data_IF_377146707687
#
_entry.id   IF_377146707687
#
_cell.length_a   1.000
_cell.length_b   1.000
_cell.length_c   1.000
_cell.angle_alpha   90.00
_cell.angle_beta   90.00
_cell.angle_gamma   90.00
#
_symmetry.space_group_name_H-M   'P 1'
#
loop_
_entity.id
_entity.type
_entity.pdbx_description
1 polymer ?
#
# COMPACT_ATOMS: atom_id res chain seq x y z
N UNK A 1 -9.50 24.87 15.11
CA UNK A 1 -10.62 24.67 15.07
C UNK A 1 -11.21 25.15 13.33
N UNK A 2 -11.05 24.19 12.37
CA UNK A 2 -11.64 24.08 11.18
C UNK A 2 -12.89 23.81 11.07
N UNK A 3 -13.71 24.12 10.51
CA UNK A 3 -14.98 23.84 10.50
C UNK A 3 -15.47 22.93 9.82
N UNK A 4 -15.57 21.54 10.74
CA UNK A 4 -15.69 20.27 10.31
C UNK A 4 -17.49 20.23 9.50
N UNK A 5 -17.99 21.23 9.34
CA UNK A 5 -19.74 21.14 8.42
C UNK A 5 -18.96 21.37 6.98
N UNK A 6 -18.12 22.16 6.70
CA UNK A 6 -17.02 22.32 5.28
C UNK A 6 -16.80 20.67 4.54
N UNK A 7 -16.70 20.29 5.58
CA UNK A 7 -15.87 18.81 5.02
C UNK A 7 -16.94 17.71 4.49
N UNK A 8 -18.20 17.91 4.82
CA UNK A 8 -19.63 17.08 5.00
C UNK A 8 -20.27 16.97 3.68
N UNK A 9 -20.09 18.56 3.22
CA UNK A 9 -20.54 19.26 2.11
C UNK A 9 -19.88 18.99 0.46
N UNK A 10 -18.39 18.84 0.77
CA UNK A 10 -17.85 18.34 -0.58
C UNK A 10 -17.97 17.11 -0.78
N UNK A 11 -18.28 15.71 0.64
CA UNK A 11 -18.33 14.61 0.52
C UNK A 11 -19.54 14.05 0.11
N UNK A 12 -21.16 15.16 0.07
CA UNK A 12 -22.02 14.80 -0.19
C UNK A 12 -22.58 14.97 -2.21
N UNK A 13 -20.98 15.94 -2.13
CA UNK A 13 -21.40 16.45 -3.75
C UNK A 13 -20.38 15.05 -4.78
N UNK A 14 -19.56 14.37 -4.06
CA UNK A 14 -19.26 12.95 -4.75
C UNK A 14 -20.44 12.19 -5.00
N UNK A 15 -21.10 11.73 -3.90
CA UNK A 15 -21.97 11.40 -3.62
C UNK A 15 -23.12 11.17 -4.97
N UNK A 16 -23.68 12.75 -5.15
CA UNK A 16 -24.62 13.03 -5.69
C UNK A 16 -24.32 12.83 -7.46
N UNK A 17 -22.76 12.33 -7.69
CA UNK A 17 -22.35 12.45 -9.06
C UNK A 17 -22.36 10.93 -9.48
N UNK A 18 -22.64 9.71 -8.64
CA UNK A 18 -23.18 8.29 -9.22
C UNK A 18 -24.25 8.61 -10.65
N UNK A 19 -23.78 8.83 -11.21
CA UNK A 19 -24.42 8.67 -12.65
C UNK A 19 -24.83 7.33 -12.54
N UNK A 20 -26.16 6.44 -13.00
CA UNK A 20 -26.43 5.17 -13.07
C UNK A 20 -25.70 5.18 -14.12
N UNK A 21 -24.60 4.49 -14.41
CA UNK A 21 -23.99 3.91 -15.75
C UNK A 21 -24.95 3.30 -15.82
N UNK A 22 -26.12 3.14 -16.79
CA UNK A 22 -27.13 2.05 -17.33
C UNK A 22 -25.77 0.68 -17.98
N UNK A 23 -25.51 -0.12 -17.48
CA UNK A 23 -25.22 -1.37 -17.97
C UNK A 23 -26.07 -1.40 -19.06
N UNK A 24 -25.16 -1.70 -20.42
CA UNK A 24 -25.86 -2.15 -21.33
C UNK A 24 -25.34 -3.80 -21.27
N UNK A 25 -26.86 -4.57 -21.23
CA UNK A 25 -26.71 -5.84 -21.21
C UNK A 25 -25.88 -6.50 -21.79
N UNK A 26 -24.85 -6.59 -22.00
CA UNK A 26 -23.40 -7.72 -22.81
C UNK A 26 -24.71 -8.60 -23.10
N UNK A 27 -24.84 -8.93 -24.55
CA UNK A 27 -25.47 -10.08 -25.12
C UNK A 27 -24.85 -11.27 -24.41
N UNK A 28 -26.01 -12.18 -23.49
CA UNK A 28 -25.91 -13.00 -22.80
C UNK A 28 -25.39 -14.16 -24.38
N UNK A 29 -24.34 -14.67 -24.34
CA UNK A 29 -23.54 -15.88 -25.02
C UNK A 29 -24.46 -16.80 -24.52
N UNK A 30 -25.82 -17.61 -25.15
CA UNK A 30 -25.97 -19.03 -24.71
C UNK A 30 -25.16 -19.87 -24.56
N UNK A 31 -24.33 -19.95 -23.19
CA UNK A 31 -23.53 -20.54 -22.53
C UNK A 31 -24.90 -21.88 -21.90
N UNK A 32 -24.59 -23.63 -23.07
CA UNK A 32 -25.16 -24.35 -21.94
C UNK A 32 -24.12 -24.85 -20.76
N UNK A 33 -25.61 -24.98 -20.43
CA UNK A 33 -25.15 -24.85 -18.63
C UNK A 33 -24.56 -26.66 -18.32
N UNK A 34 -22.98 -26.53 -19.41
CA UNK A 34 -22.79 -27.62 -18.06
C UNK A 34 -22.49 -27.48 -16.81
N UNK A 35 -23.03 -28.41 -15.74
CA UNK A 35 -22.72 -28.24 -14.10
C UNK A 35 -21.21 -28.61 -14.53
N UNK A 36 -20.36 -27.61 -14.17
CA UNK A 36 -19.18 -27.27 -14.14
C UNK A 36 -18.89 -27.78 -12.47
N UNK A 37 -18.71 -29.23 -12.34
CA UNK A 37 -18.45 -29.73 -10.61
C UNK A 37 -16.97 -28.56 -10.74
N UNK A 38 -17.03 -27.68 -10.25
CA UNK A 38 -15.87 -27.06 -9.81
C UNK A 38 -15.06 -28.24 -8.78
N UNK A 39 -13.66 -28.35 -9.21
CA UNK A 39 -12.99 -29.02 -8.84
C UNK A 39 -11.87 -28.12 -7.36
N UNK A 40 -12.39 -27.08 -7.66
CA UNK A 40 -11.43 -25.93 -6.93
C UNK A 40 -11.82 -25.08 -7.03
N UNK A 41 -11.92 -24.40 -5.81
CA UNK A 41 -12.44 -22.81 -5.49
C UNK A 41 -11.04 -21.57 -4.79
N UNK A 42 -11.08 -20.92 -5.47
CA UNK A 42 -9.46 -19.89 -4.79
C UNK A 42 -10.27 -18.62 -3.84
N UNK A 43 -9.99 -18.49 -2.60
CA UNK A 43 -10.03 -17.39 -2.06
C UNK A 43 -8.57 -16.43 -2.29
N UNK A 44 -8.44 -15.54 -2.79
CA UNK A 44 -7.67 -14.27 -2.81
C UNK A 44 -7.73 -13.53 -1.31
N UNK A 45 -6.25 -13.16 -0.95
CA UNK A 45 -6.12 -11.99 0.10
C UNK A 45 -5.15 -11.44 -0.18
N UNK A 46 -5.62 -9.93 0.26
CA UNK A 46 -4.81 -9.00 0.23
C UNK A 46 -4.79 -7.94 1.50
N UNK A 47 -4.02 -6.62 1.58
CA UNK A 47 -4.37 -6.32 3.16
C UNK A 47 -3.30 -5.55 3.35
N UNK A 48 -3.25 -4.54 4.10
CA UNK A 48 -1.90 -3.77 4.41
C UNK A 48 -1.74 -3.08 3.62
N UNK A 49 -2.36 -2.04 3.12
CA UNK A 49 -2.31 -1.34 1.98
C UNK A 49 -1.63 0.05 2.29
N UNK A 50 -1.60 0.14 3.52
CA UNK A 50 -0.83 1.41 3.78
C UNK A 50 -0.82 2.59 3.27
N UNK A 51 -2.13 2.76 2.72
CA UNK A 51 -2.61 4.24 1.73
C UNK A 51 -1.64 4.11 0.19
N UNK A 52 -0.86 3.02 -0.01
CA UNK A 52 -0.04 2.59 -1.31
C UNK A 52 -0.77 1.89 -2.14
N UNK A 53 -1.37 3.22 -3.36
CA UNK A 53 -2.12 3.36 -4.51
C UNK A 53 -1.81 2.66 -5.52
N UNK A 54 -0.48 3.38 -5.77
CA UNK A 54 0.59 3.19 -6.98
C UNK A 54 1.82 2.63 -6.16
N UNK A 55 2.69 1.83 -7.34
CA UNK A 55 4.13 2.06 -6.95
C UNK A 55 5.00 3.22 -7.43
N UNK A 56 5.68 3.91 -6.83
CA UNK A 56 6.81 4.78 -7.49
C UNK A 56 7.52 4.04 -8.83
N UNK A 57 7.16 5.32 -9.57
CA UNK A 57 8.03 5.16 -10.95
C UNK A 57 8.78 5.12 -11.63
N UNK A 58 9.94 5.45 -10.31
CA UNK A 58 11.45 5.74 -10.60
C UNK A 58 12.61 5.19 -11.30
N UNK A 59 12.07 3.42 -10.24
CA UNK A 59 12.75 2.39 -11.17
C UNK A 59 12.13 1.01 -11.35
N UNK A 60 12.99 0.09 -12.32
CA UNK A 60 12.32 -0.96 -12.65
C UNK A 60 11.88 -1.85 -11.15
N UNK A 61 11.26 -2.88 -11.37
CA UNK A 61 11.11 -4.16 -10.38
C UNK A 61 9.96 -4.08 -9.54
N UNK A 62 9.29 -3.04 -10.07
CA UNK A 62 8.05 -2.40 -8.94
C UNK A 62 6.67 -3.27 -8.90
N UNK A 63 6.42 -3.39 -7.14
CA UNK A 63 5.73 -4.28 -7.13
C UNK A 63 4.60 -3.25 -6.19
N UNK A 64 3.12 -3.48 -6.68
CA UNK A 64 1.94 -2.93 -6.07
C UNK A 64 1.34 -2.51 -7.34
N UNK A 65 0.20 -1.34 -6.73
CA UNK A 65 -1.03 -0.85 -7.61
C UNK A 65 -2.26 -1.30 -7.78
N UNK A 66 -3.34 -0.69 -7.24
CA UNK A 66 -4.84 -1.42 -7.76
C UNK A 66 -4.94 -1.33 -9.15
N UNK A 67 -4.44 -0.39 -9.55
CA UNK A 67 -4.56 -0.56 -11.31
C UNK A 67 -4.39 -2.07 -12.20
N UNK A 68 -3.17 -2.84 -11.20
CA UNK A 68 -2.72 -3.70 -11.80
C UNK A 68 -3.78 -5.50 -11.24
N UNK A 69 -4.61 -5.06 -10.20
CA UNK A 69 -5.03 -6.57 -9.60
C UNK A 69 -5.91 -7.45 -10.51
N UNK A 70 -6.52 -6.47 -11.11
CA UNK A 70 -7.73 -7.66 -12.53
C UNK A 70 -6.64 -8.73 -12.94
N UNK A 71 -5.62 -8.81 -13.12
CA UNK A 71 -4.81 -8.87 -14.50
C UNK A 71 -4.53 -10.62 -13.47
N UNK A 72 -4.46 -10.09 -12.02
CA UNK A 72 -4.82 -12.07 -11.26
C UNK A 72 -6.05 -12.18 -10.82
N UNK A 73 -6.38 -11.58 -10.24
CA UNK A 73 -8.29 -11.69 -9.67
C UNK A 73 -9.03 -12.48 -10.77
N UNK A 74 -9.10 -12.16 -12.04
CA UNK A 74 -9.87 -12.72 -12.68
C UNK A 74 -9.11 -13.78 -13.54
N UNK A 75 -8.10 -14.27 -13.13
CA UNK A 75 -7.72 -15.35 -13.71
C UNK A 75 -8.40 -16.87 -13.20
N UNK A 76 -9.09 -15.93 -12.06
CA UNK A 76 -10.77 -17.20 -11.49
C UNK A 76 -11.77 -16.59 -11.84
N UNK A 77 -12.60 -17.34 -12.49
CA UNK A 77 -13.82 -16.99 -12.52
C UNK A 77 -14.39 -16.48 -11.44
N UNK A 78 -15.60 -15.51 -11.22
CA UNK A 78 -16.17 -14.75 -10.43
C UNK A 78 -17.06 -16.01 -9.42
N UNK A 79 -17.67 -16.98 -9.92
CA UNK A 79 -18.56 -18.41 -9.08
C UNK A 79 -17.60 -19.06 -8.50
N UNK A 80 -16.40 -18.92 -8.50
CA UNK A 80 -15.02 -19.61 -8.48
C UNK A 80 -14.03 -19.21 -7.33
N UNK A 81 -14.42 -18.09 -7.35
CA UNK A 81 -13.50 -17.01 -6.20
C UNK A 81 -14.08 -16.79 -4.75
N UNK A 82 -13.65 -16.19 -4.06
CA UNK A 82 -13.90 -15.25 -3.12
C UNK A 82 -12.39 -14.52 -2.82
N UNK A 83 -12.82 -13.18 -2.71
CA UNK A 83 -11.96 -11.99 -2.05
C UNK A 83 -12.03 -11.04 -1.19
N UNK A 84 -10.84 -11.19 -0.45
CA UNK A 84 -10.97 -10.84 1.18
C UNK A 84 -9.70 -9.56 1.15
N UNK A 85 -10.01 -8.60 1.46
CA UNK A 85 -9.08 -7.70 2.40
C UNK A 85 -9.00 -7.89 3.96
N UNK A 86 -7.61 -7.53 4.21
CA UNK A 86 -7.57 -8.20 5.82
C UNK A 86 -7.08 -6.75 6.61
N UNK A 87 -7.69 -5.77 5.96
CA UNK A 87 -7.37 -4.16 6.65
C UNK A 87 -6.14 -3.74 6.68
N UNK A 88 -6.00 -2.36 7.31
CA UNK A 88 -4.96 -1.45 7.12
C UNK A 88 -5.29 -1.09 5.99
N UNK A 89 -6.12 -0.30 6.08
CA UNK A 89 -5.91 0.69 4.07
C UNK A 89 -5.31 1.78 4.38
N UNK A 90 -4.64 2.45 5.69
CA UNK A 90 -4.05 3.73 5.56
C UNK A 90 -3.14 3.75 7.06
N UNK A 91 -1.63 4.54 6.66
CA UNK A 91 -0.94 4.38 8.04
C UNK A 91 -1.49 5.69 9.34
N UNK A 92 -2.19 6.79 9.00
CA UNK A 92 -2.41 7.55 9.40
C UNK A 92 -3.78 8.08 9.76
N UNK A 93 -4.33 9.28 9.86
CA UNK A 93 -5.63 10.32 10.05
C UNK A 93 -5.20 11.76 9.08
N UNK A 94 -4.15 12.03 8.59
CA UNK A 94 -3.43 12.57 7.96
C UNK A 94 -4.76 13.21 6.59
N UNK A 95 -4.91 14.34 6.20
CA UNK A 95 -5.24 14.81 5.36
C UNK A 95 -5.73 13.65 4.23
N UNK A 96 -4.22 13.43 3.94
CA UNK A 96 -3.90 12.61 2.50
C UNK A 96 -4.72 11.45 2.61
N UNK A 97 -4.18 10.59 3.93
CA UNK A 97 -4.45 9.16 4.64
C UNK A 97 -6.01 9.41 4.10
N UNK A 98 -6.54 9.84 4.45
CA UNK A 98 -8.05 10.10 4.60
C UNK A 98 -8.66 10.40 3.44
N UNK A 99 -8.34 11.13 2.33
CA UNK A 99 -8.27 11.03 0.63
C UNK A 99 -8.14 9.95 0.46
N UNK A 100 -7.09 8.98 0.56
CA UNK A 100 -6.40 7.45 -0.20
C UNK A 100 -7.44 6.55 0.68
N UNK A 101 -7.81 6.77 2.11
CA UNK A 101 -8.65 5.64 1.99
C UNK A 101 -10.23 5.73 1.68
N UNK A 102 -11.08 6.70 1.10
CA UNK A 102 -11.88 6.60 0.31
C UNK A 102 -11.52 6.03 -0.97
N UNK A 103 -10.44 6.59 -1.52
CA UNK A 103 -10.00 6.27 -3.17
C UNK A 103 -9.72 5.12 -2.99
N UNK A 104 -9.04 3.78 -2.12
CA UNK A 104 -8.75 2.75 -1.60
C UNK A 104 -10.27 1.98 -1.55
N UNK A 105 -11.49 2.08 -0.62
CA UNK A 105 -12.39 1.59 -0.48
C UNK A 105 -12.89 1.52 -1.76
N UNK A 106 -12.79 2.65 -2.67
CA UNK A 106 -13.96 2.61 -4.24
C UNK A 106 -13.17 1.38 -5.20
N UNK A 107 -11.97 1.54 -4.74
CA UNK A 107 -10.81 1.06 -5.82
C UNK A 107 -11.61 -0.68 -5.83
N UNK A 108 -11.57 -0.97 -4.17
CA UNK A 108 -12.04 -2.35 -3.80
C UNK A 108 -13.27 -2.43 -4.35
N UNK A 109 -14.29 -2.17 -4.15
CA UNK A 109 -15.63 -1.96 -4.38
C UNK A 109 -15.14 -2.30 -6.06
N UNK A 110 -14.74 -1.08 -7.04
CA UNK A 110 -14.23 -1.66 -8.55
C UNK A 110 -13.65 -2.87 -8.78
N UNK A 111 -13.08 -3.69 -7.87
CA UNK A 111 -12.16 -4.96 -7.97
C UNK A 111 -12.76 -6.07 -7.31
N UNK A 112 -14.30 -5.57 -6.63
CA UNK A 112 -15.68 -6.95 -6.57
C UNK A 112 -15.06 -7.89 -5.58
N UNK A 113 -14.36 -7.15 -3.98
CA UNK A 113 -13.81 -7.61 -3.31
C UNK A 113 -15.45 -7.91 -2.53
N UNK A 114 -15.08 -9.37 -1.77
CA UNK A 114 -16.39 -9.77 -1.41
C UNK A 114 -16.47 -9.46 0.24
N UNK A 115 -15.73 -9.55 0.78
CA UNK A 115 -15.33 -9.22 2.16
C UNK A 115 -13.98 -8.73 2.93
N UNK A 116 -14.43 -7.64 3.44
CA UNK A 116 -13.18 -6.45 4.39
C UNK A 116 -13.34 -7.10 5.80
N UNK A 117 -11.94 -7.19 6.16
CA UNK A 117 -11.82 -7.12 7.72
C UNK A 117 -11.43 -5.64 8.25
N UNK A 118 -12.19 -4.96 8.96
CA UNK A 118 -12.13 -3.64 9.61
C UNK A 118 -11.07 -3.99 10.91
N UNK A 119 -9.95 -3.67 10.97
CA UNK A 119 -9.36 -2.61 11.92
C UNK A 119 -9.42 -1.95 12.88
N UNK A 120 -9.52 -1.99 14.05
CA UNK A 120 -9.56 -0.94 15.20
C UNK A 120 -9.55 0.52 14.14
N UNK A 121 -8.32 0.53 13.73
CA UNK A 121 -7.54 2.06 12.74
C UNK A 121 -9.08 2.37 11.37
N UNK A 122 -9.25 1.45 11.42
CA UNK A 122 -10.06 1.63 9.76
C UNK A 122 -11.30 2.29 10.74
N UNK A 123 -11.96 1.58 11.40
CA UNK A 123 -13.26 1.65 11.78
C UNK A 123 -13.14 3.10 12.35
N UNK A 124 -11.95 3.76 13.16
CA UNK A 124 -11.75 4.85 13.63
C UNK A 124 -11.28 6.30 12.86
N UNK A 125 -10.68 5.79 11.99
CA UNK A 125 -10.70 6.86 10.43
C UNK A 125 -12.19 6.58 9.43
N UNK A 126 -12.62 5.55 9.10
CA UNK A 126 -13.83 5.49 8.89
C UNK A 126 -15.27 6.27 9.25
N UNK A 127 -14.66 6.39 11.01
CA UNK A 127 -15.86 7.06 11.26
C UNK A 127 -15.47 8.63 11.44
N UNK A 128 -14.82 8.74 11.56
CA UNK A 128 -13.90 10.20 11.47
C UNK A 128 -14.45 10.59 10.29
N UNK A 129 -14.16 9.89 9.18
CA UNK A 129 -15.23 10.52 7.67
C UNK A 129 -16.15 10.51 7.53
N UNK A 130 -16.95 9.73 8.08
CA UNK A 130 -18.59 9.15 7.89
C UNK A 130 -18.96 8.02 6.83
N UNK A 131 -17.46 7.57 6.27
CA UNK A 131 -18.08 6.08 5.29
C UNK A 131 -18.25 4.99 6.01
N UNK A 132 -18.34 4.42 7.31
CA UNK A 132 -18.37 3.04 7.67
C UNK A 132 -19.71 2.42 7.55
N UNK A 133 -20.69 3.39 7.33
CA UNK A 133 -22.29 3.15 6.45
C UNK A 133 -22.12 2.69 5.09
N UNK A 134 -21.10 3.47 4.58
CA UNK A 134 -21.29 3.26 2.95
C UNK A 134 -20.20 1.59 2.74
N UNK A 135 -19.10 1.47 3.24
CA UNK A 135 -18.42 0.37 3.64
C UNK A 135 -19.54 -0.83 4.00
N UNK A 136 -19.99 -0.55 4.86
CA UNK A 136 -21.17 -1.74 5.40
C UNK A 136 -22.22 -2.51 4.26
N UNK A 137 -22.66 -0.98 3.59
CA UNK A 137 -23.48 -0.94 2.50
C UNK A 137 -22.68 -2.13 1.06
N UNK A 138 -21.58 -1.17 1.00
CA UNK A 138 -20.77 -2.17 -0.13
C UNK A 138 -20.04 -3.46 -0.53
N UNK A 139 -20.01 -3.90 0.90
CA UNK A 139 -18.98 -4.76 1.07
C UNK A 139 -19.67 -6.13 2.64
N UNK A 140 -19.89 -7.31 2.26
CA UNK A 140 -19.39 -8.01 3.64
C UNK A 140 -18.17 -7.36 4.76
N UNK A 141 -18.82 -7.32 5.87
CA UNK A 141 -17.63 -6.27 6.87
C UNK A 141 -17.84 -8.03 8.15
N UNK A 142 -16.53 -8.00 8.46
CA UNK A 142 -16.21 -8.35 9.78
C UNK A 142 -14.89 -7.36 10.92
N UNK A 143 -14.84 -7.70 12.09
CA UNK A 143 -14.26 -6.78 12.83
C UNK A 143 -14.24 -8.19 14.27
N UNK A 144 -12.85 -7.93 14.70
CA UNK A 144 -12.69 -8.26 16.26
C UNK A 144 -12.75 -7.15 17.30
N UNK A 145 -12.85 -6.02 17.13
CA UNK A 145 -12.53 -5.11 17.14
C UNK A 145 -14.76 -4.33 17.46
N UNK A 146 -15.33 -4.31 18.34
CA UNK A 146 -16.31 -3.77 18.77
C UNK A 146 -16.99 -2.65 19.44
N UNK A 147 -17.22 -1.79 18.30
CA UNK A 147 -17.27 -0.34 18.66
C UNK A 147 -18.62 0.06 19.19
N UNK A 148 -18.93 0.67 21.10
CA UNK A 148 -20.43 1.05 21.10
C UNK A 148 -21.56 0.93 20.41
N UNK A 149 -21.30 1.73 19.47
CA UNK A 149 -21.92 2.44 18.42
C UNK A 149 -22.38 1.70 17.26
N UNK A 150 -22.15 0.49 17.37
CA UNK A 150 -21.68 -0.43 15.61
C UNK A 150 -21.78 -1.94 15.65
N UNK A 151 -22.70 -2.04 15.00
CA UNK A 151 -22.78 -3.91 15.05
C UNK A 151 -22.08 -4.28 13.97
N UNK A 152 -20.90 -4.55 13.83
CA UNK A 152 -20.04 -5.17 13.04
C UNK A 152 -19.84 -6.49 13.48
N UNK A 153 -20.29 -7.46 12.69
CA UNK A 153 -20.08 -8.82 13.10
C UNK A 153 -18.54 -9.59 13.04
N UNK A 154 -18.52 -10.49 13.97
CA UNK A 154 -16.75 -10.96 13.63
C UNK A 154 -16.36 -11.92 13.10
N UNK A 155 -17.89 -12.58 12.23
CA UNK A 155 -17.20 -13.26 11.14
C UNK A 155 -18.63 -13.45 10.22
N UNK A 156 -17.67 -13.92 9.19
CA UNK A 156 -18.56 -14.19 8.17
C UNK A 156 -18.92 -15.37 7.73
N UNK A 157 -19.99 -16.34 6.96
CA UNK A 157 -20.05 -17.21 6.36
C UNK A 157 -21.00 -17.75 5.15
N UNK A 158 -20.11 -18.48 4.14
CA UNK A 158 -20.41 -18.63 2.80
C UNK A 158 -20.72 -19.89 2.76
N UNK A 159 -21.33 -20.60 1.49
CA UNK A 159 -21.25 -21.76 1.34
C UNK A 159 -20.76 -22.01 0.04
N UNK A 160 -19.88 -22.78 -0.52
CA UNK A 160 -19.60 -23.11 -1.84
C UNK A 160 -19.28 -24.67 -2.16
N UNK A 161 -19.51 -24.77 -3.31
CA UNK A 161 -19.48 -26.63 -3.89
C UNK A 161 -18.67 -26.86 -4.24
N UNK A 162 -17.78 -27.86 -3.99
CA UNK A 162 -16.59 -28.74 -4.53
C UNK A 162 -16.69 -29.69 -4.72
N UNK A 163 -16.66 -30.32 -6.03
CA UNK A 163 -17.23 -31.75 -6.40
C UNK A 163 -18.40 -31.89 -6.57
N UNK A 164 -19.33 -31.73 -6.20
CA UNK A 164 -20.96 -31.58 -5.98
C UNK A 164 -21.49 -31.29 -4.29
N UNK A 165 -20.21 -31.36 -3.41
CA UNK A 165 -20.58 -31.03 -2.03
C UNK A 165 -20.67 -29.43 -1.86
N UNK A 166 -21.43 -29.45 -0.73
CA UNK A 166 -21.38 -28.23 -0.15
C UNK A 166 -20.60 -28.10 1.03
N UNK A 167 -19.00 -27.46 0.61
CA UNK A 167 -18.84 -26.15 2.31
C UNK A 167 -18.78 -25.09 2.57
N UNK A 168 -19.15 -25.45 4.02
CA UNK A 168 -19.05 -24.02 4.59
C UNK A 168 -18.05 -23.19 4.88
N UNK A 169 -17.69 -22.63 4.22
CA UNK A 169 -16.70 -21.41 4.74
C UNK A 169 -16.94 -20.40 5.69
N UNK A 170 -16.23 -20.63 6.82
CA UNK A 170 -16.02 -19.40 7.70
C UNK A 170 -15.07 -18.76 7.72
N UNK A 171 -14.90 -16.85 7.77
CA UNK A 171 -14.24 -16.51 8.01
C UNK A 171 -14.41 -15.73 9.19
N UNK A 172 -13.51 -15.54 10.41
CA UNK A 172 -13.65 -14.96 11.19
C UNK A 172 -12.27 -13.90 11.76
N UNK A 173 -12.27 -12.89 12.15
CA UNK A 173 -11.38 -11.73 13.31
C UNK A 173 -11.16 -11.87 14.50
N UNK A 174 -10.12 -12.37 14.87
CA UNK A 174 -9.80 -12.42 16.24
C UNK A 174 -8.76 -11.15 16.77
N UNK A 175 -8.73 -11.30 17.63
CA UNK A 175 -7.48 -10.39 18.61
C UNK A 175 -7.16 -10.91 20.00
N UNK A 176 -5.90 -11.32 19.70
CA UNK A 176 -5.16 -12.31 20.66
C UNK A 176 -5.39 -11.05 22.01
N UNK A 177 -5.10 -9.86 21.91
CA UNK A 177 -4.89 -9.11 23.28
C UNK A 177 -5.92 -8.65 23.78
N UNK A 178 -7.42 -8.70 23.39
CA UNK A 178 -8.50 -8.35 23.82
C UNK A 178 -9.59 -9.75 24.32
N UNK A 179 -9.44 -11.01 23.13
CA UNK A 179 -9.77 -12.17 23.38
C UNK A 179 -9.22 -13.05 24.14
N UNK A 180 -9.06 -14.38 24.49
CA UNK A 180 -8.35 -15.53 25.09
C UNK A 180 -9.28 -16.25 23.89
N UNK A 181 -8.14 -17.14 23.69
CA UNK A 181 -8.03 -18.31 22.91
C UNK A 181 -8.76 -19.30 22.51
N UNK A 182 -9.30 -19.44 24.16
CA UNK A 182 -10.47 -20.41 24.19
C UNK A 182 -11.68 -19.82 23.70
N UNK A 183 -12.11 -18.87 23.52
CA UNK A 183 -13.31 -18.22 22.96
C UNK A 183 -13.21 -18.84 21.05
N UNK A 184 -11.91 -18.15 20.70
CA UNK A 184 -12.01 -18.94 18.88
C UNK A 184 -13.16 -19.95 18.62
N UNK A 185 -13.81 -20.86 19.61
CA UNK A 185 -14.61 -21.74 19.14
C UNK A 185 -15.89 -21.47 19.23
N UNK A 186 -16.35 -20.41 19.84
CA UNK A 186 -17.87 -19.64 19.33
C UNK A 186 -17.55 -18.88 18.30
N UNK A 187 -16.81 -18.67 17.37
CA UNK A 187 -16.68 -17.75 15.93
C UNK A 187 -16.75 -18.81 14.97
N UNK A 188 -16.58 -20.50 15.52
CA UNK A 188 -17.38 -21.23 14.59
C UNK A 188 -17.98 -22.23 14.43
N UNK A 189 -18.66 -22.32 13.66
CA UNK A 189 -20.08 -23.52 13.59
C UNK A 189 -19.07 -25.16 13.70
N UNK A 190 -19.73 -26.06 14.97
CA UNK A 190 -18.95 -27.26 14.61
C UNK A 190 -19.86 -28.18 14.13
N UNK A 191 -19.04 -28.98 13.56
CA UNK A 191 -19.07 -29.81 11.72
C UNK A 191 -20.30 -30.31 11.98
N UNK A 192 -21.04 -30.30 11.35
CA UNK A 192 -22.70 -30.67 10.95
C UNK A 192 -22.47 -32.21 10.19
N UNK A 193 -21.68 -32.35 9.90
CA UNK A 193 -21.45 -33.52 8.85
C UNK A 193 -21.25 -32.87 7.85
N UNK A 194 -21.22 -31.78 7.13
CA UNK A 194 -20.72 -30.65 5.84
C UNK A 194 -19.10 -30.47 6.34
N UNK A 195 -18.43 -30.73 5.35
CA UNK A 195 -16.73 -29.96 5.51
C UNK A 195 -16.95 -28.73 5.34
N UNK A 196 -15.91 -28.07 6.28
CA UNK A 196 -15.83 -26.67 6.72
C UNK A 196 -14.65 -26.70 6.29
N UNK A 197 -14.16 -24.94 6.00
CA UNK A 197 -12.99 -24.17 5.93
C UNK A 197 -13.55 -23.47 6.96
N UNK A 198 -12.45 -23.30 7.83
CA UNK A 198 -11.95 -22.21 8.90
C UNK A 198 -10.80 -21.31 8.76
N UNK A 199 -11.14 -19.98 8.82
CA UNK A 199 -10.01 -19.10 8.05
C UNK A 199 -10.08 -18.18 9.74
N UNK A 200 -9.05 -17.71 9.96
CA UNK A 200 -8.80 -16.86 11.19
C UNK A 200 -7.90 -15.67 10.66
N UNK A 201 -8.64 -14.52 10.64
CA UNK A 201 -7.63 -13.50 10.40
C UNK A 201 -7.39 -12.81 11.77
N UNK A 202 -5.98 -12.73 12.02
CA UNK A 202 -5.30 -12.15 13.05
C UNK A 202 -5.04 -10.30 13.28
N UNK A 203 -5.56 -9.73 14.35
CA UNK A 203 -4.88 -8.28 14.20
C UNK A 203 -3.70 -8.00 15.20
N UNK A 204 -2.92 -9.67 15.54
CA UNK A 204 -1.90 -9.39 16.02
C UNK A 204 -0.86 -10.16 15.46
N UNK A 205 0.59 -10.59 14.89
CA UNK A 205 1.11 -11.33 14.52
C UNK A 205 2.25 -11.67 16.08
N UNK A 206 1.93 -12.79 16.47
CA UNK A 206 2.56 -13.25 18.02
C UNK A 206 2.93 -14.81 17.67
N UNK A 207 4.08 -14.94 18.21
CA UNK A 207 4.29 -16.35 17.59
C UNK A 207 3.56 -17.55 18.65
N UNK A 208 3.85 -17.01 19.96
CA UNK A 208 3.14 -17.68 20.70
C UNK A 208 1.62 -17.89 20.81
N UNK A 209 0.50 -17.30 19.72
CA UNK A 209 -0.25 -17.03 19.99
C UNK A 209 -0.86 -18.14 18.50
N UNK A 210 -0.06 -18.06 17.55
CA UNK A 210 -0.18 -19.42 16.31
C UNK A 210 -0.24 -20.17 17.20
N UNK A 211 0.84 -20.67 17.80
CA UNK A 211 1.37 -22.42 18.85
C UNK A 211 0.20 -22.06 19.82
N UNK A 212 -0.55 -21.47 20.52
CA UNK A 212 -1.45 -21.66 21.20
C UNK A 212 -2.97 -21.88 20.47
N UNK A 213 -3.43 -20.99 19.45
CA UNK A 213 -4.42 -21.34 18.56
C UNK A 213 -3.90 -22.86 17.76
N UNK A 214 -3.30 -23.12 17.28
CA UNK A 214 -3.15 -24.61 17.09
C UNK A 214 -2.99 -25.72 17.92
N UNK A 215 -3.09 -25.29 19.12
CA UNK A 215 -3.45 -26.55 19.82
C UNK A 215 -4.63 -26.49 20.41
N UNK A 216 -5.36 -25.03 21.16
CA UNK A 216 -6.59 -24.98 21.70
C UNK A 216 -7.77 -24.91 20.59
N UNK A 217 -7.65 -24.58 19.18
CA UNK A 217 -8.92 -24.67 18.29
C UNK A 217 -8.11 -25.31 16.62
N UNK A 218 -8.09 -26.73 16.93
CA UNK A 218 -7.36 -27.62 16.11
C UNK A 218 -8.34 -27.84 14.43
N UNK A 219 -9.61 -26.88 14.69
CA UNK A 219 -10.16 -27.08 13.79
C UNK A 219 -10.74 -25.82 13.00
N UNK A 220 -9.52 -24.72 13.17
CA UNK A 220 -8.89 -23.79 12.34
C UNK A 220 -8.03 -24.52 11.01
N UNK A 221 -8.23 -23.67 9.92
CA UNK A 221 -7.99 -24.67 8.50
C UNK A 221 -6.82 -23.69 8.37
N UNK A 222 -7.02 -22.23 9.00
CA UNK A 222 -6.28 -21.44 7.64
C UNK A 222 -6.01 -20.22 8.86
N UNK A 223 -4.75 -19.63 9.18
CA UNK A 223 -4.55 -18.33 9.93
C UNK A 223 -3.65 -17.18 9.10
N UNK A 224 -4.33 -16.18 8.82
CA UNK A 224 -4.06 -14.98 8.03
C UNK A 224 -3.54 -13.74 9.31
N UNK A 225 -1.67 -13.68 9.42
CA UNK A 225 -1.86 -12.58 10.31
C UNK A 225 -1.60 -11.14 9.54
N UNK A 226 -0.88 -10.29 10.75
CA UNK A 226 -0.17 -8.94 10.14
C UNK A 226 1.13 -9.67 9.94
N UNK A 227 2.08 -8.79 9.47
CA UNK A 227 3.46 -8.56 8.87
C UNK A 227 4.16 -7.51 8.95
N UNK A 228 5.64 -7.00 9.16
CA UNK A 228 5.79 -5.76 8.90
C UNK A 228 7.31 -6.22 7.81
N UNK A 229 6.71 -7.49 6.78
CA UNK A 229 7.31 -7.85 5.73
C UNK A 229 6.59 -7.21 4.79
N UNK A 230 7.38 -7.16 3.39
CA UNK A 230 6.68 -6.30 2.48
C UNK A 230 6.12 -7.42 1.71
N UNK A 231 6.93 -8.68 1.58
CA UNK A 231 6.54 -9.69 1.15
C UNK A 231 5.56 -11.09 2.05
N UNK A 232 4.21 -11.63 1.31
CA UNK A 232 4.10 -13.02 2.35
C UNK A 232 5.22 -13.62 2.82
N UNK A 233 4.90 -14.14 3.35
CA UNK A 233 5.78 -14.99 4.44
C UNK A 233 4.66 -16.57 5.43
N UNK A 234 4.77 -17.53 4.97
CA UNK A 234 4.07 -18.84 5.37
C UNK A 234 4.95 -18.91 6.46
N UNK A 235 4.55 -19.29 7.58
CA UNK A 235 4.69 -18.69 9.17
C UNK A 235 5.29 -20.47 9.68
N UNK A 236 3.83 -21.12 8.98
CA UNK A 236 3.43 -22.63 9.30
C UNK A 236 4.86 -23.49 8.79
N UNK A 237 5.01 -24.61 9.31
CA UNK A 237 5.64 -25.91 8.79
C UNK A 237 4.89 -26.12 7.48
N UNK A 238 5.82 -26.86 6.45
CA UNK A 238 5.04 -27.16 5.01
C UNK A 238 4.11 -28.77 5.60
N UNK A 239 3.01 -28.73 4.99
CA UNK A 239 1.56 -29.92 5.19
C UNK A 239 1.05 -29.46 6.97
N UNK A 240 1.48 -28.53 7.69
CA UNK A 240 1.17 -28.74 8.67
C UNK A 240 -0.56 -28.17 9.16
N UNK A 241 -1.34 -27.86 9.98
CA UNK A 241 -2.52 -27.16 10.49
C UNK A 241 -2.44 -26.64 11.15
N UNK A 242 -2.89 -25.34 12.00
CA UNK A 242 -3.40 -24.47 10.55
C UNK A 242 -2.21 -24.30 9.65
N UNK A 243 -2.50 -24.18 8.29
CA UNK A 243 -1.64 -22.82 7.32
C UNK A 243 -1.57 -21.13 8.02
N UNK A 244 -0.56 -21.40 8.33
CA UNK A 244 -0.17 -19.96 9.04
C UNK A 244 0.52 -19.10 8.15
N UNK A 245 -0.18 -18.24 7.37
CA UNK A 245 0.47 -17.00 6.81
C UNK A 245 0.41 -15.21 7.38
N UNK A 246 1.15 -14.46 6.31
CA UNK A 246 0.76 -12.98 6.28
C UNK A 246 1.20 -12.71 4.76
N UNK A 247 -0.32 -11.58 4.48
CA UNK A 247 -0.29 -11.04 2.96
C UNK A 247 0.60 -10.36 2.33
N UNK A 248 1.86 -9.62 3.25
CA UNK A 248 2.60 -8.47 2.76
C UNK A 248 2.22 -7.36 3.37
N UNK A 249 2.87 -6.56 2.70
CA UNK A 249 2.20 -4.80 3.00
C UNK A 249 2.75 -4.32 1.13
N UNK A 250 1.77 -2.82 1.50
CA UNK A 250 1.93 -2.09 0.58
C UNK A 250 0.94 -2.36 -0.41
N UNK A 251 0.54 -3.41 -0.83
CA UNK A 251 -0.26 -4.28 -1.89
C UNK A 251 0.56 -4.59 -2.99
N UNK A 252 1.39 -5.41 -2.94
CA UNK A 252 2.89 -5.56 -3.62
C UNK A 252 2.50 -6.96 -3.83
N UNK A 253 1.56 -7.98 -3.44
CA UNK A 253 1.19 -9.27 -3.85
C UNK A 253 -0.66 -9.44 -3.83
N UNK A 254 -0.91 -10.29 -4.25
CA UNK A 254 -1.87 -11.24 -3.69
C UNK A 254 -2.19 -12.50 -3.11
N UNK A 255 -2.48 -12.75 -2.20
CA UNK A 255 -1.88 -14.51 -1.66
C UNK A 255 -3.19 -14.79 -2.51
N UNK A 256 -3.45 -16.16 -3.16
CA UNK A 256 -4.35 -17.06 -3.57
C UNK A 256 -4.27 -18.47 -2.80
N UNK A 257 -5.38 -18.52 -2.34
CA UNK A 257 -5.80 -20.12 -1.14
C UNK A 257 -6.35 -20.91 -2.07
N UNK A 258 -5.94 -22.10 -2.75
CA UNK A 258 -6.56 -22.72 -3.70
C UNK A 258 -7.22 -23.75 -2.45
N UNK A 259 -8.62 -23.89 -2.50
CA UNK A 259 -9.63 -25.32 -1.93
C UNK A 259 -9.49 -26.00 -3.07
N UNK A 260 -9.08 -27.29 -2.57
CA UNK A 260 -9.61 -28.66 -3.27
C UNK A 260 -10.03 -29.84 -2.44
N UNK A 261 -10.90 -30.24 -2.63
CA UNK A 261 -11.49 -31.69 -1.95
C UNK A 261 -10.79 -32.72 -1.95
N UNK A 262 -11.00 -33.58 -0.95
CA UNK A 262 -9.47 -34.53 -0.32
C UNK A 262 -10.10 -35.66 -1.37
N UNK A 263 -9.30 -36.35 -1.08
CA UNK A 263 -9.42 -37.75 -2.68
C UNK A 263 -9.69 -38.78 -1.95
N UNK A 264 -10.15 -38.74 -0.68
CA UNK A 264 -11.14 -39.85 0.49
C UNK A 264 -11.74 -38.84 1.04
N UNK A 265 -13.49 -39.06 1.25
CA UNK A 265 -14.55 -38.84 2.36
C UNK A 265 -13.81 -39.25 3.37
N UNK A 266 -13.94 -38.11 4.56
CA UNK A 266 -13.85 -37.77 5.95
C UNK A 266 -12.30 -37.28 6.01
N UNK A 267 -11.62 -37.00 4.99
CA UNK A 267 -10.53 -36.34 4.71
C UNK A 267 -10.54 -34.58 5.05
N UNK A 268 -9.94 -33.71 5.52
CA UNK A 268 -9.78 -32.21 5.56
C UNK A 268 -9.80 -31.82 4.37
N UNK A 269 -9.73 -30.74 3.63
CA UNK A 269 -9.72 -29.66 2.37
C UNK A 269 -8.00 -30.12 2.32
N UNK A 270 -7.70 -29.95 0.74
CA UNK A 270 -6.79 -29.58 0.86
C UNK A 270 -6.45 -28.14 0.72
N UNK A 271 -5.35 -27.22 1.26
CA UNK A 271 -4.97 -26.20 1.07
C UNK A 271 -3.52 -25.86 0.41
N UNK A 272 -3.71 -24.99 -0.97
CA UNK A 272 -2.53 -24.60 -1.30
C UNK A 272 -2.39 -23.01 -1.79
N UNK A 273 -1.21 -22.81 -1.16
CA UNK A 273 -0.84 -21.06 -0.68
C UNK A 273 0.02 -20.71 -1.98
N UNK A 274 -0.41 -19.93 -2.55
CA UNK A 274 0.82 -19.09 -3.56
C UNK A 274 0.30 -17.58 -3.50
N UNK A 275 2.04 -16.60 -3.53
CA UNK A 275 1.81 -15.38 -3.81
C UNK A 275 1.99 -15.11 -4.93
N UNK A 276 1.10 -14.02 -5.51
CA UNK A 276 1.20 -13.54 -6.67
C UNK A 276 1.53 -12.45 -6.76
N UNK A 277 2.61 -11.51 -7.31
CA UNK A 277 3.32 -10.73 -7.09
C UNK A 277 2.74 -9.50 -8.55
N UNK A 278 2.22 -8.42 -7.81
CA UNK A 278 1.92 -7.47 -8.86
C UNK A 278 2.65 -6.60 -9.58
N UNK A 279 3.35 -7.23 -9.87
CA UNK A 279 4.24 -6.60 -11.38
C UNK A 279 3.84 -5.86 -12.54
N UNK A 280 5.15 -5.05 -12.49
CA UNK A 280 4.97 -4.31 -13.56
C UNK A 280 4.91 -4.44 -15.15
N UNK A 281 4.88 -6.05 -15.07
CA UNK A 281 4.31 -6.52 -16.32
C UNK A 281 3.32 -6.64 -16.80
N UNK A 282 2.16 -6.33 -15.58
CA UNK A 282 0.75 -6.75 -15.59
C UNK A 282 -0.23 -5.78 -16.17
N UNK A 283 -0.93 -6.44 -17.40
CA UNK A 283 -2.04 -5.08 -17.60
C UNK A 283 -2.42 -3.80 -16.82
N UNK A 284 -2.92 -3.17 -16.85
CA UNK A 284 -3.62 -2.37 -16.13
C UNK A 284 -5.09 -2.00 -16.42
N UNK A 285 -5.94 -1.78 -15.48
CA UNK A 285 -7.32 -1.54 -15.46
C UNK A 285 -7.84 0.03 -15.75
N UNK A 286 -8.13 0.85 -16.89
CA UNK A 286 -8.12 1.63 -17.40
C UNK A 286 -8.97 2.50 -16.18
N UNK A 287 -9.84 2.19 -15.36
CA UNK A 287 -11.00 2.76 -14.51
C UNK A 287 -10.42 3.03 -13.11
N UNK A 288 -9.00 2.53 -12.50
CA UNK A 288 -8.83 2.26 -11.69
C UNK A 288 -7.15 3.42 -11.91
N UNK A 289 -6.43 3.28 -13.08
CA UNK A 289 -5.81 4.76 -13.48
C UNK A 289 -6.13 5.76 -13.10
N UNK A 290 -7.69 6.06 -14.05
CA UNK A 290 -8.53 6.92 -13.99
C UNK A 290 -8.75 7.53 -12.42
N UNK A 291 -8.90 6.59 -11.56
CA UNK A 291 -9.22 6.54 -9.99
C UNK A 291 -7.94 7.35 -9.33
N UNK A 292 -7.05 6.96 -9.75
CA UNK A 292 -5.67 7.29 -9.58
C UNK A 292 -5.65 8.76 -9.97
N UNK A 293 -5.81 9.00 -10.80
CA UNK A 293 -5.76 10.61 -11.19
C UNK A 293 -7.19 11.43 -11.07
N UNK A 294 -8.12 11.06 -10.47
CA UNK A 294 -8.91 11.70 -9.48
C UNK A 294 -8.23 11.94 -8.43
N UNK A 295 -7.83 11.12 -8.10
CA UNK A 295 -6.72 11.22 -5.96
C UNK A 295 -5.68 12.25 -6.14
N UNK A 296 -5.24 12.44 -7.74
CA UNK A 296 -3.92 13.47 -7.66
C UNK A 296 -4.68 14.68 -8.22
N UNK A 297 -6.16 14.88 -9.03
CA UNK A 297 -6.64 15.92 -8.76
C UNK A 297 -7.40 16.17 -7.04
N UNK A 298 -7.79 15.33 -6.33
CA UNK A 298 -8.16 15.87 -5.40
C UNK A 298 -6.90 16.38 -4.21
N UNK A 299 -5.90 15.62 -4.34
CA UNK A 299 -4.42 16.49 -3.57
C UNK A 299 -4.65 17.73 -4.13
N UNK A 300 -4.17 18.10 -5.14
CA UNK A 300 -3.95 19.17 -6.14
C UNK A 300 -4.81 20.56 -5.56
N UNK A 301 -6.25 20.04 -5.51
CA UNK A 301 -7.43 21.20 -5.33
C UNK A 301 -7.29 21.00 -3.81
N UNK A 302 -6.80 20.69 -3.04
CA UNK A 302 -6.76 20.30 -1.56
C UNK A 302 -5.29 21.24 -1.19
N UNK A 303 -4.71 21.48 -2.37
CA UNK A 303 -3.35 22.09 -1.90
C UNK A 303 -2.36 21.40 -1.31
N UNK A 304 -2.34 20.62 -0.99
CA UNK A 304 -1.65 19.78 -0.08
C UNK A 304 -0.04 20.03 -0.25
N UNK A 305 0.53 20.02 -1.10
CA UNK A 305 1.74 20.19 -1.21
C UNK A 305 2.24 21.50 -0.55
N UNK A 306 1.12 22.88 -0.82
CA UNK A 306 1.64 23.84 0.49
C UNK A 306 1.44 23.92 1.74
N UNK A 307 0.08 23.17 1.91
CA UNK A 307 0.23 23.19 3.39
C UNK A 307 0.81 21.81 3.98
N UNK A 308 1.77 20.95 3.79
CA UNK A 308 3.13 20.32 4.32
C UNK A 308 3.42 21.17 5.20
N UNK A 309 3.36 20.06 6.34
CA UNK A 309 3.77 20.58 7.83
C UNK A 309 5.61 21.44 7.26
N UNK A 310 6.16 22.19 8.07
CA UNK A 310 7.96 22.74 8.14
C UNK A 310 7.61 23.43 9.43
N UNK A 311 9.54 23.14 9.05
CA UNK A 311 10.35 22.89 10.35
C UNK A 311 11.30 24.39 10.31
N UNK A 312 11.70 25.00 11.51
CA UNK A 312 13.04 25.80 11.15
C UNK A 312 13.70 25.06 11.64
N UNK A 313 15.31 25.31 10.78
CA UNK A 313 16.56 25.00 10.30
C UNK A 313 17.10 25.67 11.83
N UNK A 314 17.98 24.69 12.08
CA UNK A 314 19.05 25.33 13.34
C UNK A 314 19.74 26.28 12.85
N UNK A 315 20.15 27.76 13.56
CA UNK A 315 21.54 28.19 13.35
C UNK A 315 21.03 29.04 12.26
N UNK A 316 19.51 29.16 12.17
CA UNK A 316 19.04 29.87 11.06
C UNK A 316 19.83 29.99 9.26
N UNK A 317 19.84 28.51 9.43
CA UNK A 317 20.27 28.04 7.73
C UNK A 317 19.07 28.16 7.16
N UNK A 318 19.62 28.20 5.80
CA UNK A 318 18.26 28.30 4.79
C UNK A 318 19.35 27.54 3.57
N UNK A 319 18.19 27.09 2.77
CA UNK A 319 18.19 26.49 1.64
C UNK A 319 18.02 27.59 0.42
N UNK A 320 19.60 27.71 0.01
CA UNK A 320 19.81 28.63 -1.03
C UNK A 320 19.68 28.11 -3.18
N UNK A 321 19.47 27.25 -3.40
CA UNK A 321 19.18 26.41 -4.28
C UNK A 321 20.56 26.12 -5.18
N UNK A 322 20.80 25.23 -6.23
CA UNK A 322 21.62 24.70 -6.72
C UNK A 322 22.36 25.89 -7.85
N UNK A 323 21.42 26.46 -8.11
CA UNK A 323 21.83 27.91 -9.04
C UNK A 323 22.85 28.73 -8.23
N UNK A 324 22.59 28.83 -6.96
CA UNK A 324 23.90 29.62 -6.07
C UNK A 324 24.81 29.11 -5.98
N UNK A 325 25.39 27.43 -6.32
CA UNK A 325 26.47 26.67 -6.41
C UNK A 325 27.33 27.12 -7.04
N UNK A 326 26.64 27.38 -8.21
CA UNK A 326 27.08 27.35 -10.06
C UNK A 326 28.54 28.45 -10.07
N UNK A 327 28.25 29.50 -9.35
CA UNK A 327 29.40 30.57 -9.42
C UNK A 327 31.10 30.39 -8.96
N UNK A 328 30.48 29.07 -8.27
CA UNK A 328 32.28 28.99 -7.27
C UNK A 328 32.52 27.31 -7.65
N UNK A 329 31.35 26.58 -8.31
CA UNK A 329 31.31 25.31 -8.52
C UNK A 329 30.89 24.72 -9.88
N UNK A 330 31.27 25.45 -11.03
CA UNK A 330 30.76 24.98 -11.97
C UNK A 330 30.66 24.22 -12.80
N UNK A 331 31.98 23.48 -12.65
CA UNK A 331 32.13 22.19 -13.12
C UNK A 331 30.92 21.09 -12.88
N UNK A 332 31.15 21.07 -11.63
CA UNK A 332 30.49 20.19 -10.79
C UNK A 332 29.09 20.50 -10.82
N UNK A 333 28.24 21.64 -10.83
CA UNK A 333 26.83 22.12 -11.22
C UNK A 333 26.83 21.73 -12.76
N UNK A 334 27.41 22.03 -13.77
CA UNK A 334 26.95 21.42 -15.58
C UNK A 334 26.94 20.11 -15.53
N UNK A 335 28.01 19.09 -14.69
CA UNK A 335 27.84 17.95 -14.38
C UNK A 335 26.63 17.57 -13.82
N UNK A 336 25.75 17.92 -12.66
CA UNK A 336 24.85 17.45 -11.84
C UNK A 336 23.66 17.86 -13.02
N UNK A 337 23.65 18.84 -13.45
CA UNK A 337 22.73 18.97 -13.99
C UNK A 337 21.86 18.54 -15.64
N UNK A 338 23.15 17.77 -15.93
CA UNK A 338 22.77 16.86 -16.81
C UNK A 338 22.38 15.44 -17.02
N UNK A 339 22.07 15.40 -14.97
CA UNK A 339 21.90 13.80 -14.77
C UNK A 339 20.46 14.01 -14.36
N UNK A 340 19.60 12.41 -14.11
CA UNK A 340 18.43 12.67 -13.29
C UNK A 340 18.31 12.85 -12.30
N UNK A 341 19.00 13.21 -11.31
CA UNK A 341 18.79 14.13 -10.05
C UNK A 341 18.31 15.75 -10.44
N UNK A 342 19.07 16.11 -11.01
CA UNK A 342 18.53 17.62 -11.65
C UNK A 342 16.94 17.81 -12.09
N UNK A 343 16.71 16.68 -12.47
CA UNK A 343 15.27 16.21 -13.54
C UNK A 343 14.59 15.88 -12.63
N UNK A 344 14.44 15.65 -11.40
CA UNK A 344 13.44 14.73 -10.52
C UNK A 344 12.16 15.00 -10.43
N UNK A 345 11.85 16.80 -10.23
CA UNK A 345 10.95 16.75 -10.00
C UNK A 345 9.88 17.36 -11.73
N UNK A 346 10.37 17.21 -12.64
CA UNK A 346 10.27 17.30 -13.89
C UNK A 346 9.43 15.59 -14.37
N UNK A 347 10.00 14.73 -13.51
CA UNK A 347 9.91 13.26 -13.59
C UNK A 347 7.90 13.13 -13.42
N UNK A 348 8.28 13.65 -11.98
CA UNK A 348 6.68 13.96 -11.38
C UNK A 348 5.54 14.80 -12.31
N UNK A 349 5.96 15.79 -13.12
CA UNK A 349 5.09 16.19 -13.83
C UNK A 349 5.20 15.73 -15.55
N UNK A 350 5.65 14.64 -16.01
CA UNK A 350 5.30 13.87 -16.54
C UNK A 350 3.99 12.53 -16.29
N UNK A 351 4.18 12.12 -14.88
CA UNK A 351 3.33 11.12 -14.93
C UNK A 351 1.73 11.89 -13.41
N UNK A 352 1.83 13.34 -13.72
CA UNK A 352 0.40 13.76 -13.20
C UNK A 352 0.73 13.87 -11.60
N UNK A 353 1.89 13.37 -10.85
CA UNK A 353 2.48 12.97 -9.57
C UNK A 353 3.06 14.43 -8.72
N UNK A 354 3.04 15.44 -9.25
CA UNK A 354 3.88 16.90 -9.36
C UNK A 354 2.82 17.77 -7.96
N UNK A 355 1.47 17.59 -7.47
CA UNK A 355 1.24 18.07 -6.39
C UNK A 355 1.33 17.06 -5.01
N UNK A 356 1.17 15.46 -5.22
CA UNK A 356 1.07 14.82 -4.24
C UNK A 356 2.80 15.15 -3.34
N UNK A 357 2.45 15.66 -1.78
CA UNK A 357 3.89 15.58 -1.20
C UNK A 357 4.50 14.22 -0.39
N UNK A 358 3.83 13.22 -0.41
CA UNK A 358 4.49 12.34 -0.82
C UNK A 358 5.55 11.59 -2.20
N UNK A 359 4.90 12.00 -2.81
CA UNK A 359 6.40 12.48 -4.47
C UNK A 359 6.97 13.22 -4.17
N UNK A 360 6.67 14.78 -3.79
CA UNK A 360 7.60 15.57 -4.06
C UNK A 360 8.69 15.41 -3.14
N UNK A 361 8.41 15.54 -2.26
CA UNK A 361 9.53 15.33 -0.86
C UNK A 361 10.83 14.67 -1.38
N UNK A 362 10.77 13.73 -2.07
CA UNK A 362 11.93 12.95 -2.68
C UNK A 362 12.94 13.21 -3.76
N UNK A 363 11.80 14.49 -4.54
CA UNK A 363 12.37 15.40 -5.88
C UNK A 363 12.66 16.74 -5.51
N UNK A 364 12.52 17.73 -4.59
CA UNK A 364 12.93 18.76 -4.53
C UNK A 364 14.27 18.58 -3.33
N UNK A 365 13.96 19.98 -3.13
CA UNK A 365 15.04 20.45 -2.17
C UNK A 365 14.70 20.87 -0.51
N UNK A 366 14.66 20.40 0.44
CA UNK A 366 14.25 20.47 1.78
C UNK A 366 12.83 21.01 2.10
N UNK A 367 11.57 19.71 1.40
CA UNK A 367 10.06 20.34 1.55
C UNK A 367 10.14 20.06 3.13
N UNK A 368 10.59 19.60 4.14
CA UNK A 368 10.09 19.81 5.55
C UNK A 368 10.55 20.84 5.75
N UNK A 369 11.09 21.83 5.46
CA UNK A 369 11.14 23.14 5.95
C UNK A 369 11.39 24.11 5.30
N UNK A 370 11.07 25.54 6.39
CA UNK A 370 10.37 26.73 5.69
C UNK A 370 11.27 27.59 4.58
N UNK A 371 12.50 27.21 4.80
CA UNK A 371 13.40 27.52 3.70
C UNK A 371 13.74 26.61 2.31
N UNK A 372 12.89 25.57 2.58
CA UNK A 372 13.00 24.79 1.53
C UNK A 372 11.33 25.08 0.30
N UNK A 373 11.75 23.76 -0.80
CA UNK A 373 10.55 23.91 -1.62
C UNK A 373 9.35 23.86 -1.45
N UNK A 374 8.22 24.41 -1.37
CA UNK A 374 7.13 24.91 -1.31
C UNK A 374 6.27 24.74 -2.38
N UNK A 375 6.16 25.23 -3.47
CA UNK A 375 5.81 25.06 -4.82
C UNK A 375 6.85 25.86 -6.48
N UNK A 376 6.22 25.08 -7.42
CA UNK A 376 6.95 26.03 -8.45
C UNK A 376 7.15 27.12 -8.59
N UNK A 377 5.77 27.93 -8.27
CA UNK A 377 5.70 29.33 -8.73
C UNK A 377 6.14 30.21 -7.13
N UNK A 378 7.19 29.27 -5.99
CA UNK A 378 7.35 29.64 -4.84
C UNK A 378 8.68 30.22 -4.85
N UNK A 379 8.72 28.75 -4.90
CA UNK A 379 10.65 27.97 -4.58
C UNK A 379 10.94 27.11 -5.77
N UNK A 380 10.72 27.35 -7.09
CA UNK A 380 11.18 26.54 -8.08
C UNK A 380 12.60 26.51 -8.45
N UNK A 381 13.38 27.65 -7.76
CA UNK A 381 15.36 27.19 -7.63
C UNK A 381 16.03 26.09 -6.83
N UNK A 382 14.43 25.67 -6.45
CA UNK A 382 14.43 24.25 -5.11
C UNK A 382 13.98 23.04 -6.08
N UNK A 383 13.30 22.98 -7.40
CA UNK A 383 13.35 21.54 -7.91
C UNK A 383 14.28 20.76 -8.37
N UNK A 384 13.56 19.51 -8.48
CA UNK A 384 15.10 18.90 -8.42
C UNK A 384 15.71 18.49 -7.23
N UNK A 385 16.83 16.94 -7.20
CA UNK A 385 17.58 16.58 -6.10
C UNK A 385 18.89 17.73 -6.38
N UNK A 386 18.73 18.26 -5.60
CA UNK A 386 19.33 19.79 -5.77
C UNK A 386 20.79 19.02 -4.90
N UNK A 387 22.40 20.14 -4.96
CA UNK A 387 23.32 20.15 -4.53
C UNK A 387 23.35 19.89 -2.37
N UNK A 388 21.91 20.47 -2.02
CA UNK A 388 21.56 20.47 -0.85
C UNK A 388 21.19 19.47 -0.09
N UNK A 389 20.24 18.48 -0.88
CA UNK A 389 19.98 17.39 -0.65
C UNK A 389 20.88 16.11 -0.02
N UNK A 390 22.12 16.31 -0.80
CA UNK A 390 23.58 15.31 -0.52
C UNK A 390 24.60 16.30 0.50
N UNK A 391 24.28 17.93 0.12
CA UNK A 391 26.00 18.91 1.19
C UNK A 391 25.25 19.30 2.26
N UNK A 392 23.95 19.54 2.39
CA UNK A 392 22.96 20.34 3.02
C UNK A 392 22.72 21.52 2.98
N UNK A 393 22.04 22.82 3.48
CA UNK A 393 21.70 24.00 3.47
C UNK A 393 22.92 25.01 3.26
N UNK A 394 23.29 25.33 2.11
CA UNK A 394 24.29 26.13 1.80
C UNK A 394 24.24 27.94 2.28
N UNK A 395 23.63 28.26 3.15
CA UNK A 395 23.43 30.12 3.10
C UNK A 395 24.58 29.82 4.17
N UNK A 396 25.01 29.90 4.64
CA UNK A 396 26.64 30.21 5.44
C UNK A 396 27.63 29.44 4.91
N UNK A 397 27.66 28.96 3.90
CA UNK A 397 28.97 28.80 3.11
C UNK A 397 29.28 29.45 2.09
N UNK A 398 27.95 29.95 1.60
CA UNK A 398 27.85 31.48 0.79
C UNK A 398 28.55 32.37 1.05
N UNK A 399 27.80 33.06 2.62
CA UNK A 399 28.08 33.95 3.51
C UNK A 399 29.45 33.99 3.73
N UNK A 400 29.87 33.02 3.93
CA UNK A 400 31.43 33.00 4.28
C UNK A 400 32.68 32.86 3.30
N UNK A 401 31.68 32.77 2.29
CA UNK A 401 32.72 32.65 1.00
C UNK A 401 33.89 31.43 0.88
N UNK A 402 33.13 30.36 1.52
CA UNK A 402 33.68 29.28 1.37
C UNK A 402 34.54 28.94 2.55
N UNK A 403 34.59 29.59 3.39
CA UNK A 403 35.67 29.58 4.81
C UNK A 403 34.65 28.77 5.86
N UNK A 404 33.25 28.73 5.85
CA UNK A 404 32.26 27.68 6.38
C UNK A 404 32.59 26.34 5.45
N UNK A 405 32.79 25.17 5.81
CA UNK A 405 32.78 24.27 4.65
C UNK A 405 31.74 22.91 5.34
N UNK A 406 30.93 22.58 4.05
CA UNK A 406 30.15 21.39 4.04
C UNK A 406 30.68 20.38 4.83
N UNK A 407 29.99 19.30 5.61
CA UNK A 407 30.22 18.43 6.53
C UNK A 407 30.36 17.17 4.61
N UNK A 408 30.91 16.20 5.01
CA UNK A 408 30.45 15.58 4.26
C UNK A 408 29.80 14.95 3.70
N UNK A 409 29.05 14.64 2.74
CA UNK A 409 27.50 14.18 2.14
C UNK A 409 27.39 13.20 3.45
N UNK A 410 26.73 13.53 4.00
CA UNK A 410 25.98 12.00 4.78
C UNK A 410 25.27 11.51 4.28
N UNK A 411 25.73 10.10 3.89
CA UNK A 411 25.07 9.40 2.90
C UNK A 411 23.13 9.29 3.37
N UNK A 412 22.71 10.29 2.60
CA UNK A 412 21.00 10.62 2.86
C UNK A 412 20.82 9.98 1.59
N UNK A 413 20.96 8.78 1.06
CA UNK A 413 20.22 8.52 -0.48
C UNK A 413 19.67 7.07 0.15
N UNK A 414 19.66 6.52 1.37
CA UNK A 414 18.53 5.81 1.85
C UNK A 414 17.14 6.55 2.36
N UNK A 415 17.25 7.89 2.44
CA UNK A 415 16.30 8.74 2.56
C UNK A 415 14.56 8.60 1.60
N UNK A 416 15.39 8.54 0.33
CA UNK A 416 14.64 8.58 -0.80
C UNK A 416 14.68 7.28 -1.37
N UNK A 417 15.72 6.94 -1.52
CA UNK A 417 16.40 5.15 -2.61
C UNK A 417 15.69 4.32 -0.93
N UNK A 418 14.48 4.12 -0.34
CA UNK A 418 13.95 2.95 0.67
C UNK A 418 13.62 1.81 -0.76
N UNK A 419 13.26 0.48 0.15
CA UNK A 419 13.06 -0.39 -0.55
C UNK A 419 11.75 -0.46 -1.27
N UNK A 420 10.76 0.52 -0.61
CA UNK A 420 9.71 0.37 -0.93
C UNK A 420 9.30 1.44 -3.08
N UNK A 421 10.46 2.21 -2.69
CA UNK A 421 10.49 3.77 -3.74
C UNK A 421 11.67 3.20 -4.67
N UNK A 422 12.88 2.04 -4.51
CA UNK A 422 13.93 2.19 -5.12
C UNK A 422 14.39 0.51 -4.80
N UNK A 423 13.52 -0.36 -5.43
CA UNK A 423 13.93 -1.86 -5.33
C UNK A 423 15.21 -2.12 -5.99
N UNK A 424 15.55 -1.37 -6.65
CA UNK A 424 17.04 -1.40 -7.70
C UNK A 424 18.26 -1.14 -6.51
N UNK A 425 17.83 -0.38 -5.55
CA UNK A 425 19.59 0.64 -5.12
C UNK A 425 19.80 -0.48 -4.37
N UNK A 426 19.52 -1.21 -3.38
CA UNK A 426 19.90 -2.05 -2.19
C UNK A 426 20.49 -3.30 -2.98
N UNK A 427 22.15 -3.22 -2.65
CA UNK A 427 23.11 -3.85 -3.26
C UNK A 427 23.86 -3.64 -4.26
N UNK A 428 23.10 -2.02 -5.15
CA UNK A 428 24.01 -1.78 -6.16
C UNK A 428 24.44 -0.26 -6.21
N UNK A 429 24.49 -0.16 -4.98
CA UNK A 429 25.12 1.66 -4.56
C UNK A 429 26.30 2.01 -5.09
N UNK A 430 27.16 1.09 -5.77
CA UNK A 430 28.09 1.89 -6.41
C UNK A 430 27.36 2.10 -7.55
N UNK A 431 27.04 1.53 -7.97
CA UNK A 431 26.35 1.73 -9.77
C UNK A 431 25.41 3.22 -9.66
N UNK A 432 24.61 3.07 -8.43
CA UNK A 432 23.75 4.72 -8.60
C UNK A 432 24.87 5.48 -8.01
N UNK A 433 25.86 5.54 -7.24
CA UNK A 433 27.08 6.31 -7.08
C UNK A 433 27.45 7.38 -8.41
N UNK A 434 28.39 6.20 -9.19
CA UNK A 434 28.62 6.53 -10.72
C UNK A 434 27.46 7.01 -11.41
N UNK A 435 26.28 6.96 -11.48
CA UNK A 435 25.45 7.94 -12.31
C UNK A 435 25.46 9.21 -11.69
N UNK A 436 25.67 9.74 -10.58
CA UNK A 436 25.05 10.86 -9.56
C UNK A 436 26.87 11.51 -9.66
N UNK A 437 28.22 10.83 -10.24
CA UNK A 437 29.37 11.50 -9.47
C UNK A 437 29.26 12.68 -10.88
N UNK A 438 29.64 14.01 -9.93
CA UNK A 438 29.88 15.06 -10.31
C UNK A 438 31.48 15.46 -9.81
N UNK A 439 32.49 14.70 -9.19
CA UNK A 439 33.24 15.06 -8.85
C UNK A 439 34.48 15.22 -9.74
N UNK A 440 35.49 15.46 -9.45
CA UNK A 440 37.12 14.49 -10.58
C UNK A 440 37.96 13.61 -8.89
N UNK A 441 37.99 12.68 -9.29
CA UNK A 441 38.89 11.90 -8.39
C UNK A 441 40.58 12.09 -8.21
N UNK A 442 40.76 12.64 -6.94
CA UNK A 442 42.17 12.82 -6.86
C UNK A 442 43.37 12.23 -7.58
N UNK A 443 43.85 12.67 -8.26
CA UNK A 443 44.96 12.53 -9.27
C UNK A 443 45.79 11.22 -8.03
N UNK A 444 45.62 9.57 -8.44
CA UNK A 444 46.59 8.77 -7.50
C UNK A 444 47.65 9.16 -8.12
N UNK A 445 48.42 10.14 -9.22
CA UNK A 445 49.57 10.13 -9.66
C UNK A 445 50.05 11.53 -9.34
N UNK A 446 50.84 10.70 -8.65
CA UNK A 446 52.67 11.26 -7.50
C UNK A 446 52.69 12.33 -8.04
N UNK A 447 53.02 13.07 -6.44
CA UNK A 447 53.11 14.20 -5.90
C UNK A 447 54.38 13.87 -4.97
N UNK A 448 55.39 13.19 -5.00
CA UNK A 448 56.25 13.02 -4.10
C UNK A 448 57.44 13.81 -5.11
N UNK A 449 57.30 15.28 -3.99
CA UNK A 449 58.46 15.98 -3.92
C UNK A 449 58.10 17.51 -3.04
#
# INVERSE_FOLDING_TARGET
>A
MVDMKRLIVCICVLAAGISCVSRTPRKAAQYEQEQLTTDEFTIFLTGSELGAMKPCGCSGGQLGGLDRRPAILDTVPEQKRLIIDTGLFVKSDSEQDLIKYNIIIEALQQLDYNLINLSEKDIEIGRNIGIVGIIESAFNVISSYEPLDMNIPAKFTKEFSLKGRTVLLTVAAFDPESTPVEQIKELFALPSGAPTLNILILNHNDPGTIESISKEAPFVDCIVCPSESDEPIVISEPNTRPLAFSVGRFGRYICGLKVTAPARLGRPLRLAFKAFPVDESLPKAESLVKLYGDYQQIVKDRNLLEKHPRFTLPDDLQYVGSQSCKACHNDAYEKWNSRLHAKAYSTLEQVGSQFDPECVICHVVGMDYESGFISPQKTGDLEGVGCENCHGPGSEHILSAGATKFTEPKSTCLDCHTPEQSGDYAGNEDVFMEKIKHWKEPNTAGDVK
#
